data_IF_589054316990
#
_entry.id   IF_589054316990
#
_cell.length_a   1.000
_cell.length_b   1.000
_cell.length_c   1.000
_cell.angle_alpha   90.00
_cell.angle_beta   90.00
_cell.angle_gamma   90.00
#
_symmetry.space_group_name_H-M   'P 1'
#
loop_
_entity.id
_entity.type
_entity.pdbx_description
1 polymer ?
#
# COMPACT_ATOMS: atom_id res chain seq x y z
N UNK A 1 -7.92 28.38 35.64
CA UNK A 1 -8.58 27.92 35.55
C UNK A 1 -8.71 25.98 35.24
N UNK A 2 -9.71 26.17 36.03
CA UNK A 2 -9.26 24.46 35.94
C UNK A 2 -9.46 23.11 34.64
N UNK A 3 -8.86 22.31 34.44
CA UNK A 3 -9.22 20.46 34.05
C UNK A 3 -10.24 20.41 33.05
N UNK A 4 -10.00 19.92 32.09
CA UNK A 4 -10.84 18.95 31.27
C UNK A 4 -9.96 17.99 30.61
N UNK A 5 -9.35 17.26 31.40
CA UNK A 5 -8.45 16.01 30.70
C UNK A 5 -9.01 15.13 31.72
N UNK A 6 -10.23 14.24 32.01
CA UNK A 6 -10.29 12.94 31.98
C UNK A 6 -11.87 12.83 32.25
N UNK A 7 -12.13 12.18 30.97
CA UNK A 7 -12.92 11.04 31.19
C UNK A 7 -13.21 10.05 29.92
N UNK A 8 -12.42 9.71 29.50
CA UNK A 8 -12.75 8.19 28.19
C UNK A 8 -11.68 7.26 28.50
N UNK A 9 -11.60 6.31 30.24
CA UNK A 9 -11.01 4.97 30.69
C UNK A 9 -12.48 5.03 31.75
N UNK A 10 -13.38 3.82 30.92
CA UNK A 10 -14.36 3.18 31.75
C UNK A 10 -15.26 2.05 30.33
N UNK A 11 -15.11 1.56 29.96
CA UNK A 11 -15.93 0.36 29.52
C UNK A 11 -15.26 -1.13 29.31
N UNK A 12 -14.40 -1.64 29.95
CA UNK A 12 -14.40 -3.01 29.49
C UNK A 12 -15.20 -3.78 31.02
N UNK A 13 -15.75 -3.73 30.55
CA UNK A 13 -16.49 -4.83 31.37
C UNK A 13 -16.58 -6.26 30.77
N UNK A 14 -15.54 -7.05 31.22
CA UNK A 14 -16.04 -8.99 31.83
C UNK A 14 -17.22 -9.31 31.27
N UNK A 15 -16.80 -10.37 30.02
CA UNK A 15 -17.64 -11.52 29.86
C UNK A 15 -17.08 -12.65 30.20
N UNK A 16 -17.24 -13.00 31.40
CA UNK A 16 -16.61 -14.90 31.25
C UNK A 16 -17.89 -15.41 31.23
N UNK A 17 -17.52 -16.10 29.68
CA UNK A 17 -18.38 -17.32 29.23
C UNK A 17 -17.57 -18.75 29.83
N UNK A 18 -18.16 -19.06 31.23
CA UNK A 18 -17.95 -20.70 31.10
C UNK A 18 -18.49 -21.75 30.07
N UNK A 19 -18.08 -22.60 29.05
CA UNK A 19 -18.20 -23.52 29.05
C UNK A 19 -17.77 -24.47 29.42
N UNK A 20 -19.16 -25.45 29.49
CA UNK A 20 -18.58 -26.41 30.59
C UNK A 20 -18.59 -28.10 29.02
N UNK A 21 -17.70 -28.85 29.53
CA UNK A 21 -17.34 -29.27 28.77
C UNK A 21 -18.54 -30.60 28.93
N UNK A 22 -19.28 -31.36 28.11
CA UNK A 22 -20.15 -32.45 28.03
C UNK A 22 -18.90 -33.28 27.28
N UNK A 23 -18.80 -34.49 27.63
CA UNK A 23 -18.23 -35.51 27.04
C UNK A 23 -19.30 -36.47 26.73
N UNK A 24 -19.77 -36.79 25.61
CA UNK A 24 -20.52 -38.34 24.52
C UNK A 24 -19.33 -38.81 23.79
N UNK A 25 -19.21 -40.30 24.04
CA UNK A 25 -18.63 -41.04 23.55
C UNK A 25 -19.68 -42.12 22.70
N UNK A 26 -19.32 -42.22 21.28
CA UNK A 26 -19.71 -42.84 20.97
C UNK A 26 -19.09 -44.07 19.53
N UNK A 27 -18.57 -45.42 19.86
CA UNK A 27 -18.23 -45.98 18.92
C UNK A 27 -19.35 -46.28 17.16
N UNK A 28 -18.69 -46.32 16.29
CA UNK A 28 -19.58 -46.90 15.11
C UNK A 28 -19.15 -46.67 13.71
N UNK A 29 -18.46 -47.92 12.89
CA UNK A 29 -17.93 -48.08 11.93
C UNK A 29 -18.57 -47.26 10.97
N UNK A 30 -18.22 -46.72 9.91
CA UNK A 30 -17.74 -47.62 8.46
C UNK A 30 -18.14 -46.60 7.06
N UNK A 31 -17.34 -46.39 6.39
CA UNK A 31 -16.95 -45.99 5.05
C UNK A 31 -17.54 -45.01 4.48
N UNK A 32 -17.42 -44.25 3.95
CA UNK A 32 -18.00 -43.41 2.54
C UNK A 32 -17.53 -42.30 2.36
N UNK A 33 -16.53 -41.94 1.33
CA UNK A 33 -15.52 -41.21 0.70
C UNK A 33 -16.97 -40.17 0.42
N UNK A 34 -16.49 -38.91 0.34
CA UNK A 34 -16.30 -37.53 -0.86
C UNK A 34 -15.56 -36.63 -0.03
N UNK A 35 -14.89 -35.76 -0.92
CA UNK A 35 -14.54 -34.44 -0.75
C UNK A 35 -15.26 -33.29 -0.87
N UNK A 36 -15.17 -32.97 0.76
CA UNK A 36 -15.63 -31.39 0.98
C UNK A 36 -14.04 -30.68 1.09
N UNK A 37 -13.92 -29.73 0.53
CA UNK A 37 -12.53 -28.85 0.67
C UNK A 37 -13.78 -27.95 1.78
N UNK A 38 -13.19 -27.98 2.97
CA UNK A 38 -13.63 -26.74 3.39
C UNK A 38 -12.19 -26.06 3.32
N UNK A 39 -12.59 -24.83 2.55
CA UNK A 39 -12.10 -23.77 2.35
C UNK A 39 -11.83 -22.95 3.61
N UNK A 40 -10.56 -23.21 4.17
CA UNK A 40 -9.42 -22.26 5.38
C UNK A 40 -9.26 -20.72 4.45
N UNK A 41 -11.18 -19.74 4.49
CA UNK A 41 -10.80 -18.76 3.99
C UNK A 41 -9.90 -18.09 5.07
N UNK A 42 -8.21 -18.02 4.74
CA UNK A 42 -6.97 -17.23 5.22
C UNK A 42 -7.59 -15.79 4.51
N UNK A 43 -7.12 -14.87 5.28
CA UNK A 43 -7.21 -13.37 5.37
C UNK A 43 -6.49 -13.50 4.04
N UNK A 44 -6.40 -12.74 2.89
CA UNK A 44 -5.71 -12.57 2.18
C UNK A 44 -6.36 -10.89 1.37
N UNK A 45 -6.87 -10.33 2.19
CA UNK A 45 -7.41 -8.69 1.71
C UNK A 45 -5.78 -7.82 1.73
N UNK A 46 -5.07 -8.15 2.23
CA UNK A 46 -3.56 -7.31 2.47
C UNK A 46 -2.63 -7.56 1.55
N UNK A 47 -2.57 -8.46 0.51
CA UNK A 47 -1.79 -8.56 -0.57
C UNK A 47 -2.22 -7.90 -2.19
N UNK A 48 -1.24 -7.55 -2.60
CA UNK A 48 -2.00 -7.19 -4.14
C UNK A 48 -1.05 -8.16 -5.15
N UNK A 49 -1.69 -8.79 -6.29
CA UNK A 49 -1.50 -10.27 -6.89
C UNK A 49 -2.03 -10.38 -7.97
N UNK A 50 -1.86 -10.72 -8.84
CA UNK A 50 -2.52 -11.41 -10.00
C UNK A 50 -3.31 -12.59 -9.63
N UNK A 51 -4.29 -12.77 -9.84
CA UNK A 51 -5.07 -14.08 -9.43
C UNK A 51 -4.88 -14.56 -10.74
N UNK A 52 -5.52 -15.76 -10.26
CA UNK A 52 -5.56 -17.52 -11.40
C UNK A 52 -6.16 -16.73 -12.44
N UNK A 53 -6.90 -16.01 -13.06
CA UNK A 53 -7.86 -15.41 -13.81
C UNK A 53 -7.02 -14.57 -15.05
N UNK A 54 -5.23 -13.98 -14.24
CA UNK A 54 -4.65 -12.92 -14.56
C UNK A 54 -4.62 -11.59 -14.50
N UNK A 55 -6.01 -11.35 -13.34
CA UNK A 55 -6.48 -10.19 -12.86
C UNK A 55 -5.54 -9.67 -12.15
N UNK A 56 -5.14 -8.68 -11.69
CA UNK A 56 -4.46 -7.60 -11.02
C UNK A 56 -5.71 -7.34 -9.93
N UNK A 57 -5.25 -8.31 -8.87
CA UNK A 57 -6.22 -8.08 -7.37
C UNK A 57 -5.32 -7.07 -6.39
N UNK A 58 -5.94 -6.09 -6.46
CA UNK A 58 -5.77 -4.71 -5.48
C UNK A 58 -6.57 -4.36 -4.45
N UNK A 59 -5.59 -4.61 -2.92
CA UNK A 59 -6.62 -4.14 -1.76
C UNK A 59 -7.76 -3.38 -1.73
N UNK A 60 -9.08 -2.98 -1.41
CA UNK A 60 -9.64 -1.85 -1.80
C UNK A 60 -9.20 -0.76 -0.33
N UNK A 61 -8.17 -0.97 0.33
CA UNK A 61 -8.11 0.18 1.53
C UNK A 61 -6.18 -0.26 1.27
N UNK A 62 -5.84 1.34 1.35
CA UNK A 62 -4.29 1.48 2.19
C UNK A 62 -4.18 1.66 3.04
N UNK A 63 -3.49 0.56 4.03
CA UNK A 63 -3.43 0.64 5.64
C UNK A 63 -2.63 1.24 6.22
N UNK A 64 -1.57 1.98 5.15
CA UNK A 64 -0.56 2.45 5.57
C UNK A 64 0.04 3.50 4.22
N UNK A 65 0.42 4.40 4.23
CA UNK A 65 1.42 5.81 3.16
C UNK A 65 2.25 4.40 2.01
N UNK A 66 3.14 3.79 2.78
CA UNK A 66 4.14 2.60 2.21
C UNK A 66 3.02 1.26 2.23
N UNK A 67 2.65 0.85 1.41
CA UNK A 67 2.46 -0.39 1.05
C UNK A 67 3.88 -0.97 0.60
N UNK A 68 4.28 -2.26 1.03
CA UNK A 68 5.21 -2.85 0.68
C UNK A 68 4.72 -4.53 -0.39
N UNK A 69 4.16 -4.14 -0.95
CA UNK A 69 3.80 -6.43 -0.99
C UNK A 69 4.84 -7.16 -2.01
N UNK A 70 5.48 -6.37 -2.09
CA UNK A 70 7.26 -7.29 -2.95
C UNK A 70 7.96 -7.77 -1.59
N UNK A 71 8.09 -6.52 -0.50
CA UNK A 71 9.05 -7.37 0.57
C UNK A 71 10.17 -6.58 -0.02
N UNK A 72 10.46 -5.67 -0.51
CA UNK A 72 11.75 -5.12 -0.86
C UNK A 72 11.89 -3.83 -1.21
N UNK A 73 11.67 -3.26 0.08
CA UNK A 73 11.41 -1.81 0.74
C UNK A 73 12.83 -1.92 1.83
N UNK A 74 12.59 -3.54 3.26
CA UNK A 74 13.03 -3.59 3.94
C UNK A 74 12.70 -3.10 5.71
N UNK A 75 13.10 -3.24 6.56
CA UNK A 75 13.04 -2.82 7.47
C UNK A 75 13.38 -1.03 7.74
N UNK A 76 13.55 -0.35 6.71
CA UNK A 76 13.88 0.89 6.25
C UNK A 76 12.22 1.68 6.30
N UNK A 77 10.87 1.05 5.89
CA UNK A 77 10.08 1.50 5.87
C UNK A 77 9.12 2.27 6.51
N UNK A 78 9.75 1.63 7.89
CA UNK A 78 9.01 2.46 8.54
C UNK A 78 9.21 3.92 8.90
N UNK A 79 10.12 4.40 8.79
CA UNK A 79 10.80 5.98 8.73
C UNK A 79 10.47 6.72 7.94
N UNK A 80 10.12 5.95 6.62
CA UNK A 80 9.39 6.41 5.52
C UNK A 80 8.17 6.85 5.32
N UNK A 81 7.14 5.65 6.03
CA UNK A 81 5.83 5.47 6.73
C UNK A 81 5.37 7.17 7.68
N UNK A 82 6.54 6.82 8.46
CA UNK A 82 6.51 8.31 9.48
C UNK A 82 6.55 9.65 8.80
N UNK A 83 7.33 10.04 7.56
CA UNK A 83 7.77 10.85 6.88
C UNK A 83 7.06 11.67 6.47
N UNK A 84 6.24 10.23 5.03
CA UNK A 84 4.72 10.70 4.47
C UNK A 84 3.55 11.11 5.16
N UNK A 85 3.44 10.41 6.62
CA UNK A 85 2.24 10.37 7.77
C UNK A 85 2.38 11.78 7.61
N UNK A 86 4.13 12.64 8.19
CA UNK A 86 4.16 13.85 8.80
C UNK A 86 4.05 15.01 8.06
N UNK A 87 4.28 14.46 6.48
CA UNK A 87 3.79 15.56 5.31
C UNK A 87 2.54 15.50 5.08
N UNK A 88 2.09 14.51 5.16
CA UNK A 88 0.42 14.77 5.10
C UNK A 88 -0.23 14.91 5.74
N UNK A 89 -0.12 15.54 6.89
CA UNK A 89 -0.42 16.09 8.22
C UNK A 89 -0.27 17.43 8.39
N UNK A 90 0.99 18.13 7.07
CA UNK A 90 1.32 19.52 7.48
C UNK A 90 1.15 20.13 5.96
N UNK A 91 0.42 18.79 4.85
CA UNK A 91 0.31 19.48 3.87
C UNK A 91 -1.27 18.95 3.11
N UNK A 92 -1.70 19.38 1.90
CA UNK A 92 -3.02 18.89 1.64
C UNK A 92 -2.50 17.55 0.78
N UNK A 93 -1.30 17.66 0.59
CA UNK A 93 -0.68 16.41 -0.40
C UNK A 93 -0.70 15.27 -0.24
N UNK A 94 -0.89 13.74 -0.12
CA UNK A 94 -0.67 12.68 -0.22
C UNK A 94 0.35 12.26 -0.86
N UNK A 95 1.12 11.21 -0.37
CA UNK A 95 2.00 10.57 -1.50
C UNK A 95 2.04 8.97 -0.95
N UNK A 96 1.70 8.20 -1.28
CA UNK A 96 1.59 6.70 -1.55
C UNK A 96 2.66 5.66 -2.28
N UNK A 97 3.18 4.97 -1.50
CA UNK A 97 4.17 4.22 -2.17
C UNK A 97 3.74 2.90 -2.22
N UNK A 98 3.87 2.07 -3.43
CA UNK A 98 3.66 0.66 -3.45
C UNK A 98 4.19 0.00 -3.89
N UNK A 99 4.33 -1.33 -3.60
CA UNK A 99 5.81 -2.09 -4.81
C UNK A 99 4.62 -3.46 -4.53
N UNK A 100 4.30 -4.11 -6.46
CA UNK A 100 3.95 -5.19 -6.27
C UNK A 100 5.07 -6.22 -7.35
N UNK A 101 4.70 -7.46 -6.23
CA UNK A 101 5.73 -8.45 -7.16
C UNK A 101 5.49 -8.77 -8.37
N UNK A 102 4.35 -8.83 -8.99
CA UNK A 102 4.00 -8.70 -9.99
C UNK A 102 2.80 -8.11 -11.07
N UNK A 103 2.62 -7.44 -12.12
CA UNK A 103 1.46 -6.57 -12.34
C UNK A 103 1.08 -7.48 -13.97
N UNK A 104 2.03 -8.70 -14.41
CA UNK A 104 1.79 -9.07 -15.53
C UNK A 104 1.47 -8.41 -17.07
N UNK A 105 1.09 -8.15 -17.51
CA UNK A 105 1.21 -7.13 -18.76
C UNK A 105 0.72 -5.65 -18.71
N UNK A 106 -0.10 -5.39 -17.47
CA UNK A 106 -0.18 -4.06 -17.39
C UNK A 106 -0.11 -2.77 -17.16
N UNK A 107 -0.06 -1.87 -17.90
CA UNK A 107 0.60 -0.67 -18.24
C UNK A 107 0.44 -0.12 -16.68
N UNK A 108 1.95 0.25 -15.87
CA UNK A 108 2.31 0.40 -14.71
C UNK A 108 1.67 2.04 -14.29
N UNK A 109 1.51 3.10 -15.16
CA UNK A 109 0.90 4.24 -15.01
C UNK A 109 -0.51 4.21 -14.65
N UNK A 110 -1.23 3.21 -15.36
CA UNK A 110 -2.66 2.72 -15.25
C UNK A 110 -3.13 2.29 -14.25
N UNK A 111 -2.38 1.12 -13.59
CA UNK A 111 -2.39 -0.06 -11.91
C UNK A 111 -1.57 1.70 -10.88
N UNK A 112 -1.08 2.11 -11.35
CA UNK A 112 -0.80 3.31 -9.95
C UNK A 112 -2.10 4.63 -10.04
N UNK A 113 -2.39 4.48 -11.37
CA UNK A 113 -3.63 5.67 -11.62
C UNK A 113 -5.08 4.66 -10.34
N UNK A 114 -5.15 3.72 -11.15
CA UNK A 114 -6.62 3.20 -10.38
C UNK A 114 -6.19 3.03 -8.81
N UNK A 115 -5.10 2.43 -8.08
CA UNK A 115 -4.77 2.68 -6.68
C UNK A 115 -5.00 4.05 -5.90
N UNK A 116 -4.29 4.92 -6.79
CA UNK A 116 -4.94 6.33 -6.44
C UNK A 116 -6.19 6.06 -6.08
N UNK A 117 -6.76 6.33 -7.11
CA UNK A 117 -8.41 6.30 -6.85
C UNK A 117 -8.89 5.36 -5.87
N UNK A 118 -8.84 4.26 -6.12
CA UNK A 118 -9.31 3.21 -5.54
C UNK A 118 -9.08 3.42 -4.04
N UNK A 119 -7.65 3.75 -3.46
CA UNK A 119 -7.46 4.36 -2.12
C UNK A 119 -7.54 5.51 -1.51
N UNK A 120 -8.01 6.36 -2.27
CA UNK A 120 -8.61 7.80 -2.30
C UNK A 120 -7.60 8.42 -1.63
N UNK A 121 -6.61 8.58 -2.39
CA UNK A 121 -4.69 8.98 -2.11
C UNK A 121 -4.85 10.47 -2.59
N UNK A 122 -4.90 11.66 -1.54
CA UNK A 122 -5.11 12.84 -1.89
C UNK A 122 -6.29 13.65 -1.06
N UNK A 123 -6.40 14.84 -1.00
CA UNK A 123 -7.93 14.89 -0.57
C UNK A 123 -9.00 14.85 -1.29
N UNK A 124 -10.24 15.22 -0.82
CA UNK A 124 -11.20 14.49 -1.54
C UNK A 124 -11.36 15.79 -2.28
N UNK A 125 -11.46 15.72 -3.58
CA UNK A 125 -11.95 17.25 -4.65
C UNK A 125 -11.38 17.95 -4.98
N UNK A 126 -9.79 17.87 -4.06
CA UNK A 126 -8.69 18.68 -5.15
C UNK A 126 -7.39 17.75 -6.07
N UNK A 127 -7.86 16.21 -5.71
CA UNK A 127 -7.58 15.41 -6.58
C UNK A 127 -5.57 15.65 -6.39
N UNK A 128 -5.15 15.79 -5.29
CA UNK A 128 -3.47 16.32 -5.13
C UNK A 128 -2.62 15.19 -4.19
N UNK A 129 -3.39 13.89 -4.72
CA UNK A 129 -2.44 12.62 -4.51
C UNK A 129 -1.04 12.11 -5.58
N UNK A 130 -0.33 11.56 -4.94
CA UNK A 130 0.59 10.96 -5.73
C UNK A 130 0.47 9.81 -5.45
N UNK A 131 1.42 9.07 -6.20
CA UNK A 131 0.89 7.45 -6.24
C UNK A 131 2.65 6.76 -6.75
N UNK A 132 3.40 6.76 -6.33
CA UNK A 132 5.21 5.86 -6.82
C UNK A 132 4.30 4.11 -6.91
N UNK A 133 4.16 3.72 -8.05
CA UNK A 133 4.52 2.18 -8.06
C UNK A 133 5.71 1.40 -8.32
N UNK A 134 6.06 0.46 -7.74
CA UNK A 134 7.48 0.07 -8.34
C UNK A 134 6.64 -1.77 -8.28
N UNK A 135 7.39 -2.16 -9.37
CA UNK A 135 7.15 -4.00 -9.72
C UNK A 135 9.02 -4.14 -9.60
N UNK A 136 9.42 -5.11 -8.64
CA UNK A 136 10.81 -5.10 -8.70
C UNK A 136 11.32 -6.08 -9.74
N UNK A 137 12.33 -5.82 -10.78
CA UNK A 137 12.85 -6.82 -11.55
C UNK A 137 12.54 -8.59 -11.02
N UNK A 138 12.38 -9.44 -11.70
CA UNK A 138 12.38 -10.98 -11.21
C UNK A 138 13.29 -11.77 -12.55
N UNK A 139 13.15 -12.98 -12.09
CA UNK A 139 14.15 -13.74 -13.25
C UNK A 139 13.06 -14.04 -14.49
N UNK A 140 12.08 -13.87 -14.37
CA UNK A 140 10.62 -13.49 -15.53
C UNK A 140 10.06 -12.61 -15.67
N UNK A 141 10.21 -11.48 -15.19
CA UNK A 141 9.76 -10.61 -15.71
C UNK A 141 10.78 -8.84 -15.63
N UNK A 142 10.98 -8.23 -16.34
CA UNK A 142 11.20 -7.07 -16.24
C UNK A 142 10.69 -5.64 -15.04
N UNK A 143 11.63 -4.71 -14.61
CA UNK A 143 10.95 -4.27 -13.52
C UNK A 143 10.44 -3.18 -14.37
N UNK A 144 9.55 -2.37 -13.51
CA UNK A 144 8.20 -1.28 -13.78
C UNK A 144 8.39 -0.48 -12.70
N UNK A 145 8.49 0.87 -12.99
CA UNK A 145 8.10 2.02 -12.23
C UNK A 145 7.13 2.89 -12.77
N UNK A 146 6.54 3.80 -12.31
CA UNK A 146 5.79 4.63 -12.45
C UNK A 146 5.65 5.60 -11.33
N UNK A 147 4.86 6.73 -11.78
CA UNK A 147 4.73 8.02 -10.56
C UNK A 147 3.37 8.46 -11.08
N UNK A 148 2.05 8.03 -10.49
CA UNK A 148 0.71 8.58 -11.00
C UNK A 148 0.43 10.11 -10.48
N UNK A 149 0.27 11.19 -11.05
CA UNK A 149 -0.10 12.23 -10.20
C UNK A 149 -1.61 12.75 -10.32
N UNK A 150 -2.46 13.09 -9.00
CA UNK A 150 -3.93 13.51 -9.25
C UNK A 150 -3.54 15.07 -10.38
N UNK A 151 -4.83 15.24 -10.77
CA UNK A 151 -5.30 16.46 -11.79
C UNK A 151 -4.67 17.38 -10.95
N UNK A 152 -4.63 17.69 -9.38
CA UNK A 152 -4.73 19.07 -8.71
C UNK A 152 -2.93 19.22 -9.08
N UNK A 153 -2.46 18.59 -8.94
CA UNK A 153 -0.62 18.46 -9.10
C UNK A 153 -0.37 18.70 -10.44
N UNK A 154 -1.37 18.82 -11.18
CA UNK A 154 -0.41 18.30 -12.84
C UNK A 154 0.42 19.94 -12.75
N UNK A 155 -0.07 20.69 -12.56
CA UNK A 155 0.58 22.12 -13.13
C UNK A 155 1.98 22.31 -12.15
N UNK A 156 2.22 21.24 -11.53
CA UNK A 156 3.39 21.47 -10.52
C UNK A 156 4.21 20.09 -11.06
N UNK A 157 3.72 18.75 -10.96
CA UNK A 157 4.08 17.72 -11.14
C UNK A 157 3.75 16.99 -12.71
N UNK A 158 4.11 17.78 -13.83
CA UNK A 158 3.89 17.12 -15.27
C UNK A 158 4.45 15.70 -15.21
N UNK A 159 4.44 15.89 -16.52
CA UNK A 159 4.90 14.37 -17.04
C UNK A 159 6.56 14.38 -17.07
N UNK A 160 6.49 15.15 -17.43
CA UNK A 160 8.40 15.29 -17.88
C UNK A 160 9.08 15.62 -16.32
N UNK A 161 8.31 16.18 -15.70
CA UNK A 161 9.27 16.02 -14.34
C UNK A 161 9.31 14.70 -13.53
N UNK A 162 7.92 13.85 -13.81
CA UNK A 162 7.92 12.66 -12.99
C UNK A 162 8.39 11.83 -13.85
N UNK A 163 8.80 11.78 -15.69
CA UNK A 163 9.75 10.93 -16.26
C UNK A 163 11.28 11.44 -15.92
N UNK A 164 11.63 12.28 -15.37
CA UNK A 164 12.89 12.96 -15.32
C UNK A 164 13.10 12.55 -13.72
N UNK A 165 12.42 12.54 -12.55
CA UNK A 165 12.47 11.83 -11.58
C UNK A 165 12.68 10.37 -11.70
N UNK A 166 12.17 9.70 -12.29
CA UNK A 166 12.50 8.18 -13.07
C UNK A 166 13.21 8.16 -13.48
N UNK A 167 13.77 8.91 -14.56
CA UNK A 167 15.12 8.08 -15.48
C UNK A 167 16.47 8.62 -14.55
N UNK A 168 16.48 9.95 -14.03
CA UNK A 168 17.93 10.32 -13.25
C UNK A 168 17.85 10.14 -12.03
N UNK A 169 16.58 9.81 -11.08
CA UNK A 169 16.95 9.62 -9.76
C UNK A 169 16.65 8.31 -9.43
N UNK A 170 15.53 7.45 -9.89
CA UNK A 170 15.00 5.63 -9.36
C UNK A 170 16.25 4.99 -10.09
N UNK A 171 15.80 5.12 -11.70
CA UNK A 171 16.54 4.12 -12.55
C UNK A 171 17.81 3.89 -11.86
N UNK A 172 19.02 4.65 -11.91
CA UNK A 172 19.76 4.42 -11.27
C UNK A 172 20.26 3.27 -10.28
N UNK A 173 19.35 3.37 -9.06
CA UNK A 173 18.93 3.12 -7.99
C UNK A 173 18.41 1.95 -8.08
N UNK A 174 17.12 1.63 -9.00
CA UNK A 174 16.26 0.20 -9.32
C UNK A 174 17.78 -0.56 -10.01
N UNK A 175 18.28 0.29 -10.70
CA UNK A 175 19.39 -1.18 -11.64
C UNK A 175 20.23 -1.83 -10.86
N UNK A 176 20.72 -0.85 -9.46
CA UNK A 176 21.38 -2.02 -8.41
C UNK A 176 20.78 -2.82 -7.28
N UNK A 177 19.17 -2.72 -7.72
CA UNK A 177 18.07 -3.31 -6.36
C UNK A 177 18.28 -2.33 -5.28
N UNK A 178 18.25 -1.13 -5.10
CA UNK A 178 18.21 -0.25 -4.16
C UNK A 178 17.53 0.31 -4.24
N UNK A 179 16.12 -0.29 -3.72
CA UNK A 179 14.71 0.15 -3.59
C UNK A 179 14.33 0.84 -3.00
N UNK A 180 15.00 1.06 -1.57
CA UNK A 180 14.48 2.19 -0.89
C UNK A 180 15.56 3.09 -1.21
N UNK A 181 16.44 3.01 -1.03
CA UNK A 181 17.22 4.67 -2.24
C UNK A 181 16.39 4.94 -3.26
N UNK A 182 15.76 4.06 -4.09
CA UNK A 182 14.76 4.86 -5.05
C UNK A 182 13.79 5.61 -4.42
N UNK A 183 13.05 5.02 -3.67
CA UNK A 183 11.91 5.62 -3.39
C UNK A 183 11.74 6.76 -2.73
N UNK A 184 13.06 6.88 -1.66
CA UNK A 184 13.12 8.07 -0.43
C UNK A 184 13.61 8.88 -1.61
N UNK A 185 14.44 8.66 -2.21
CA UNK A 185 15.33 9.80 -3.48
C UNK A 185 14.28 10.24 -3.82
N UNK A 186 13.53 9.40 -4.35
CA UNK A 186 12.15 10.23 -5.54
C UNK A 186 11.01 11.06 -4.38
N UNK A 187 10.63 10.41 -3.43
CA UNK A 187 9.76 10.87 -2.46
C UNK A 187 10.29 12.66 -1.81
N UNK A 188 11.74 12.53 -1.56
CA UNK A 188 12.69 13.82 -1.49
C UNK A 188 12.34 14.94 -2.44
N UNK A 189 12.54 14.39 -3.74
CA UNK A 189 12.43 15.44 -5.00
C UNK A 189 10.76 16.13 -5.33
N UNK A 190 10.06 15.16 -4.88
CA UNK A 190 8.47 15.43 -5.07
C UNK A 190 8.40 16.26 -4.18
N UNK A 191 8.53 16.10 -2.84
CA UNK A 191 8.39 17.19 -1.74
C UNK A 191 9.12 18.51 -1.79
N UNK A 192 9.85 18.21 -2.16
CA UNK A 192 11.05 20.00 -3.09
C UNK A 192 9.95 20.38 -3.85
N UNK A 193 10.22 19.59 -4.70
CA UNK A 193 9.59 20.21 -6.39
C UNK A 193 7.80 20.95 -5.58
N UNK A 194 6.76 20.15 -4.86
CA UNK A 194 5.61 20.67 -5.03
C UNK A 194 5.94 21.61 -3.62
N UNK A 195 6.40 22.19 -2.39
CA UNK A 195 7.01 22.90 -1.97
C UNK A 195 7.29 24.52 -2.59
N UNK A 196 8.12 24.17 -3.55
CA UNK A 196 8.60 25.38 -3.97
C UNK A 196 7.21 26.12 -4.94
N UNK A 197 6.32 25.75 -5.66
CA UNK A 197 5.49 26.01 -5.90
C UNK A 197 4.30 26.72 -4.97
N UNK A 198 4.33 26.05 -3.86
CA UNK A 198 3.62 26.99 -3.04
C UNK A 198 3.77 28.24 -2.07
N UNK A 199 4.86 28.39 -2.53
CA UNK A 199 5.83 29.71 -2.41
C UNK A 199 4.91 30.60 -3.06
#
# INVERSE_FOLDING_TARGET
MKNKIQTWISVFSLVAVTMLFTMCKNAGSSSGSTDAAEGTTEQTDSVAYVGADGKLVIPEQATMAVSDFAGVLGDSVRGLEDDLRMYAAQTPVQIAVVTITNIGDADALKIATEIGKRWGVGEKGKDNGVVILIQPKTAHSGGKVAIAVGKGLEPVLTDVCCQGIISDIMLPKLRTEDYYGAVSAAVADLVRTISMMQQ
#
